data_IF_570252960866
#
_entry.id   IF_570252960866
#
_cell.length_a   1.000
_cell.length_b   1.000
_cell.length_c   1.000
_cell.angle_alpha   90.00
_cell.angle_beta   90.00
_cell.angle_gamma   90.00
#
_symmetry.space_group_name_H-M   'P 1'
#
loop_
_entity.id
_entity.type
_entity.pdbx_description
1 polymer ?
#
# COMPACT_ATOMS: atom_id res chain seq x y z
N UNK A 1 -45.28 29.49 38.16
CA UNK A 1 -46.51 29.14 38.84
C UNK A 1 -47.03 28.75 37.86
N UNK A 2 -48.10 27.67 37.84
CA UNK A 2 -49.29 27.56 37.90
C UNK A 2 -49.21 25.56 37.88
N UNK A 3 -50.11 25.31 39.49
CA UNK A 3 -50.68 24.16 39.64
C UNK A 3 -52.05 24.26 39.14
N UNK A 4 -52.80 23.08 38.61
CA UNK A 4 -54.39 22.89 38.82
C UNK A 4 -54.13 21.02 38.39
N UNK A 5 -54.34 20.26 39.28
CA UNK A 5 -55.61 19.64 40.26
C UNK A 5 -56.20 18.84 40.05
N UNK A 6 -56.48 17.86 40.45
CA UNK A 6 -57.42 16.65 40.18
C UNK A 6 -58.61 16.99 40.48
N UNK A 7 -59.36 15.85 39.35
CA UNK A 7 -60.89 15.62 39.26
C UNK A 7 -60.91 14.24 39.45
N UNK A 8 -61.73 13.75 40.70
CA UNK A 8 -62.30 12.48 40.61
C UNK A 8 -63.56 12.23 40.32
N UNK A 9 -63.89 11.13 39.84
CA UNK A 9 -65.56 10.62 39.73
C UNK A 9 -65.34 9.05 39.92
N UNK A 10 -66.41 8.70 40.69
CA UNK A 10 -66.97 7.21 41.60
C UNK A 10 -67.08 6.43 40.88
N UNK A 11 -66.73 5.22 41.41
CA UNK A 11 -67.01 4.23 41.26
C UNK A 11 -68.48 3.77 41.36
N UNK A 12 -68.25 3.09 39.81
CA UNK A 12 -70.13 1.82 40.13
C UNK A 12 -69.95 1.21 39.37
N UNK A 13 -70.41 0.32 39.37
CA UNK A 13 -70.17 -1.47 39.17
C UNK A 13 -71.28 -1.74 38.45
N UNK A 14 -70.82 -2.27 37.25
CA UNK A 14 -72.11 -3.22 37.02
C UNK A 14 -71.13 -4.57 36.46
N UNK A 15 -71.75 -5.82 37.60
CA UNK A 15 -71.76 -6.78 37.05
C UNK A 15 -71.15 -7.94 35.58
N UNK A 16 -70.78 -9.12 36.29
CA UNK A 16 -69.96 -10.06 35.73
C UNK A 16 -70.70 -10.41 34.26
N UNK A 17 -70.36 -10.30 33.53
CA UNK A 17 -70.61 -11.33 31.76
C UNK A 17 -69.24 -12.26 31.45
N UNK A 18 -69.93 -13.41 31.81
CA UNK A 18 -69.11 -14.48 31.52
C UNK A 18 -68.07 -14.45 30.13
N UNK A 19 -66.97 -14.27 30.30
CA UNK A 19 -66.00 -14.32 29.21
C UNK A 19 -65.57 -15.35 28.85
N UNK A 20 -65.70 -16.40 28.12
CA UNK A 20 -65.14 -17.43 27.41
C UNK A 20 -64.25 -17.78 26.85
N UNK A 21 -62.89 -18.38 27.97
CA UNK A 21 -61.70 -18.48 27.93
C UNK A 21 -61.61 -19.35 26.68
N UNK A 22 -60.94 -19.04 25.21
CA UNK A 22 -60.50 -19.67 24.52
C UNK A 22 -59.25 -20.06 24.58
N UNK A 23 -59.21 -22.04 25.38
CA UNK A 23 -58.18 -22.72 25.16
C UNK A 23 -57.48 -22.31 23.77
N UNK A 24 -56.17 -21.42 24.15
CA UNK A 24 -54.47 -21.28 23.32
C UNK A 24 -54.58 -23.34 23.24
N UNK A 25 -54.86 -24.00 22.33
CA UNK A 25 -53.96 -24.94 22.28
C UNK A 25 -52.62 -24.86 21.61
N UNK A 26 -52.08 -25.30 23.56
CA UNK A 26 -50.05 -25.61 23.47
C UNK A 26 -50.48 -26.84 22.24
N UNK A 27 -49.49 -26.16 21.58
CA UNK A 27 -48.49 -27.27 20.19
C UNK A 27 -47.97 -27.85 21.49
N UNK A 28 -47.51 -29.34 21.66
CA UNK A 28 -46.66 -29.65 22.24
C UNK A 28 -44.60 -29.28 21.64
N UNK A 29 -44.30 -28.75 22.61
CA UNK A 29 -42.91 -28.38 23.26
C UNK A 29 -42.40 -29.68 22.12
N UNK A 30 -41.54 -30.47 21.64
CA UNK A 30 -41.18 -31.38 21.84
C UNK A 30 -39.53 -30.89 22.51
N UNK A 31 -39.63 -31.90 23.22
CA UNK A 31 -38.10 -31.61 23.78
C UNK A 31 -36.98 -32.08 22.90
N UNK A 32 -36.02 -30.99 22.87
CA UNK A 32 -34.83 -31.88 22.03
C UNK A 32 -34.07 -32.59 23.03
N UNK A 33 -33.59 -33.43 22.27
CA UNK A 33 -32.32 -34.23 22.73
C UNK A 33 -31.26 -33.98 22.92
N UNK A 34 -30.12 -34.01 24.00
CA UNK A 34 -28.92 -34.11 24.41
C UNK A 34 -28.28 -34.46 22.95
N UNK A 35 -28.48 -35.71 22.37
CA UNK A 35 -27.77 -35.95 21.62
C UNK A 35 -28.39 -35.42 20.15
N UNK A 36 -29.31 -35.10 19.86
CA UNK A 36 -29.46 -34.16 18.28
C UNK A 36 -28.82 -32.79 18.80
N UNK A 37 -29.18 -32.11 19.96
CA UNK A 37 -27.59 -31.08 20.42
C UNK A 37 -26.31 -31.33 19.77
N UNK A 38 -26.06 -32.06 20.37
CA UNK A 38 -24.80 -32.69 19.62
C UNK A 38 -24.27 -32.60 18.19
N UNK A 39 -24.74 -33.64 17.88
CA UNK A 39 -24.99 -34.04 16.14
C UNK A 39 -25.15 -32.40 15.19
N UNK A 40 -25.78 -31.54 15.38
CA UNK A 40 -26.15 -29.94 14.72
C UNK A 40 -24.98 -29.80 14.91
N UNK A 41 -24.37 -29.24 16.57
CA UNK A 41 -23.00 -28.70 16.81
C UNK A 41 -21.94 -29.18 16.05
N UNK A 42 -21.59 -29.97 15.69
CA UNK A 42 -20.81 -31.01 14.95
C UNK A 42 -20.59 -30.87 14.01
N UNK A 43 -21.91 -30.76 13.25
CA UNK A 43 -22.05 -30.29 11.20
C UNK A 43 -21.49 -29.49 11.22
N UNK A 44 -22.07 -28.08 12.10
CA UNK A 44 -22.11 -27.18 11.97
C UNK A 44 -20.48 -27.14 11.95
N UNK A 45 -19.95 -27.40 13.71
CA UNK A 45 -18.51 -27.19 13.75
C UNK A 45 -17.48 -27.86 12.54
N UNK A 46 -17.78 -28.71 12.00
CA UNK A 46 -17.08 -29.39 10.63
C UNK A 46 -17.49 -27.95 9.56
N UNK A 47 -18.75 -27.70 9.08
CA UNK A 47 -18.78 -26.95 7.92
C UNK A 47 -17.81 -25.53 8.39
N UNK A 48 -17.98 -24.49 9.72
CA UNK A 48 -17.52 -23.18 9.55
C UNK A 48 -15.74 -24.18 10.20
N UNK A 49 -15.49 -25.02 9.99
CA UNK A 49 -14.21 -25.91 10.50
C UNK A 49 -13.52 -26.03 8.76
N UNK A 50 -14.24 -26.04 7.63
CA UNK A 50 -14.08 -26.17 6.44
C UNK A 50 -13.58 -24.83 5.53
N UNK A 51 -14.98 -24.09 5.79
CA UNK A 51 -14.89 -22.73 5.04
C UNK A 51 -14.08 -21.70 5.91
N UNK A 52 -13.53 -21.85 6.94
CA UNK A 52 -13.43 -20.76 7.02
C UNK A 52 -11.59 -20.45 6.60
N UNK A 53 -10.95 -21.85 6.45
CA UNK A 53 -9.92 -21.34 5.65
C UNK A 53 -10.03 -21.22 4.22
N UNK A 54 -11.51 -21.38 3.64
CA UNK A 54 -11.48 -21.26 2.48
C UNK A 54 -11.91 -20.01 1.79
N UNK A 55 -12.78 -18.95 2.92
CA UNK A 55 -12.98 -17.51 2.64
C UNK A 55 -11.63 -17.03 2.72
N UNK A 56 -10.98 -16.78 3.97
CA UNK A 56 -9.63 -16.58 4.06
C UNK A 56 -8.81 -16.16 2.67
N UNK A 57 -8.66 -17.43 2.10
CA UNK A 57 -8.13 -17.89 0.65
C UNK A 57 -8.56 -16.96 -0.45
N UNK A 58 -10.16 -17.33 -0.46
CA UNK A 58 -10.21 -16.25 -1.43
C UNK A 58 -10.49 -14.63 -1.33
N UNK A 59 -10.68 -14.28 0.37
CA UNK A 59 -10.36 -13.00 0.41
C UNK A 59 -8.99 -12.76 0.16
N UNK A 60 -7.80 -13.10 0.16
CA UNK A 60 -6.43 -12.88 -0.04
C UNK A 60 -6.23 -13.17 -1.59
N UNK A 61 -6.53 -13.98 -2.05
CA UNK A 61 -6.87 -13.83 -3.77
C UNK A 61 -7.69 -12.66 -4.25
N UNK A 62 -8.76 -11.83 -3.46
CA UNK A 62 -9.57 -11.03 -4.25
C UNK A 62 -8.66 -9.84 -3.99
N UNK A 63 -7.57 -9.68 -2.57
CA UNK A 63 -6.74 -8.46 -2.38
C UNK A 63 -5.99 -8.48 -3.23
N UNK A 64 -4.66 -10.13 -4.05
CA UNK A 64 -3.93 -9.60 -4.92
C UNK A 64 -4.44 -8.93 -5.99
N UNK A 65 -5.86 -9.78 -6.26
CA UNK A 65 -6.55 -8.73 -8.24
C UNK A 65 -6.31 -7.63 -7.78
N UNK A 66 -6.94 -7.09 -6.78
CA UNK A 66 -6.89 -5.64 -6.46
C UNK A 66 -5.51 -4.89 -6.46
N UNK A 67 -4.31 -5.47 -5.82
CA UNK A 67 -3.04 -5.13 -6.05
C UNK A 67 -2.75 -5.28 -7.12
N UNK A 68 -2.98 -6.35 -8.32
CA UNK A 68 -2.34 -5.99 -9.91
C UNK A 68 -3.01 -5.23 -10.62
N UNK A 69 -4.62 -4.73 -10.24
CA UNK A 69 -5.28 -4.29 -10.85
C UNK A 69 -4.89 -2.52 -10.62
N UNK A 70 -4.38 -2.09 -9.64
CA UNK A 70 -3.48 -1.31 -8.56
C UNK A 70 -2.55 -1.13 -9.57
N UNK A 71 -1.48 -1.69 -9.97
CA UNK A 71 -0.24 -1.90 -10.54
C UNK A 71 -0.23 -1.54 -12.03
N UNK A 72 -1.55 -2.21 -12.70
CA UNK A 72 -1.78 -2.13 -13.73
C UNK A 72 -2.04 -1.09 -14.43
N UNK A 73 -2.90 -0.30 -13.84
CA UNK A 73 -3.37 1.18 -13.72
C UNK A 73 -2.83 2.19 -13.55
N UNK A 74 -1.37 1.98 -12.65
CA UNK A 74 0.07 2.70 -12.80
C UNK A 74 0.88 2.53 -13.94
N UNK A 75 1.12 1.68 -14.25
CA UNK A 75 1.81 1.34 -15.42
C UNK A 75 1.07 1.62 -17.03
N UNK A 76 -0.18 1.51 -17.11
CA UNK A 76 -0.85 2.55 -17.82
C UNK A 76 -0.74 4.12 -18.05
N UNK A 77 -0.85 4.70 -16.47
CA UNK A 77 -0.63 6.01 -16.50
C UNK A 77 0.93 6.20 -16.78
N UNK A 78 2.22 5.57 -16.72
CA UNK A 78 2.95 6.12 -16.70
C UNK A 78 3.28 5.54 -18.43
N UNK A 79 2.86 4.97 -18.82
CA UNK A 79 2.81 4.74 -20.39
C UNK A 79 2.14 6.52 -21.42
N UNK A 80 1.02 6.34 -20.63
CA UNK A 80 0.30 7.90 -21.37
C UNK A 80 1.07 8.88 -21.22
N UNK A 81 1.50 8.85 -20.05
CA UNK A 81 2.60 10.07 -19.41
C UNK A 81 3.79 10.38 -20.56
N UNK A 82 4.56 8.79 -21.03
CA UNK A 82 5.25 8.58 -21.65
C UNK A 82 4.84 8.92 -23.30
N UNK A 83 3.61 8.90 -23.51
CA UNK A 83 2.73 8.85 -24.82
C UNK A 83 3.19 10.45 -24.98
N UNK A 84 2.82 11.25 -24.18
CA UNK A 84 2.35 12.71 -24.16
C UNK A 84 3.48 13.42 -24.03
N UNK A 85 4.88 13.00 -23.38
CA UNK A 85 6.05 14.06 -22.66
C UNK A 85 7.52 13.01 -23.61
N UNK A 86 6.72 12.03 -24.07
CA UNK A 86 8.22 10.88 -24.43
C UNK A 86 9.40 11.10 -23.64
N UNK A 87 9.12 10.76 -22.37
CA UNK A 87 9.65 10.12 -21.14
C UNK A 87 8.98 9.69 -20.28
N UNK A 88 9.45 8.98 -19.52
CA UNK A 88 8.87 8.09 -18.20
C UNK A 88 8.87 9.40 -17.11
N UNK A 89 7.93 9.49 -15.90
CA UNK A 89 8.07 10.30 -15.35
C UNK A 89 9.18 9.93 -14.29
N UNK A 90 10.21 11.12 -14.03
CA UNK A 90 11.31 10.69 -13.07
C UNK A 90 10.62 10.75 -11.51
N UNK A 91 11.33 10.44 -10.59
CA UNK A 91 11.08 10.70 -9.19
C UNK A 91 11.98 12.17 -8.74
N UNK A 92 11.47 13.00 -8.44
CA UNK A 92 11.44 14.41 -8.59
C UNK A 92 12.46 14.70 -7.39
N UNK A 93 13.50 14.32 -6.43
CA UNK A 93 14.36 15.25 -5.52
C UNK A 93 15.95 15.36 -5.72
N UNK A 94 15.43 16.91 -6.03
CA UNK A 94 16.56 17.61 -6.12
C UNK A 94 17.67 18.56 -5.12
N UNK A 95 18.69 18.40 -4.84
CA UNK A 95 19.16 19.65 -4.14
C UNK A 95 18.57 20.79 -2.88
N UNK A 96 17.06 21.31 -3.66
CA UNK A 96 16.41 21.93 -3.02
C UNK A 96 14.98 20.89 -2.18
N UNK A 97 14.38 20.03 -2.33
CA UNK A 97 14.11 19.25 -1.95
C UNK A 97 12.58 19.31 -2.66
N UNK A 98 12.71 20.06 -4.06
CA UNK A 98 11.26 20.59 -4.01
C UNK A 98 10.78 19.31 -6.23
N UNK A 99 10.11 19.59 -6.33
CA UNK A 99 9.07 18.40 -6.66
C UNK A 99 8.78 17.31 -6.46
N UNK A 100 8.36 16.32 -6.71
CA UNK A 100 7.49 15.51 -6.28
C UNK A 100 7.67 13.71 -6.53
N UNK A 101 7.18 13.12 -5.94
CA UNK A 101 7.73 11.57 -6.39
C UNK A 101 6.94 11.34 -8.08
N UNK A 102 7.06 10.14 -8.45
CA UNK A 102 6.57 9.88 -10.16
C UNK A 102 5.04 10.40 -9.81
N UNK A 103 4.29 9.87 -8.69
CA UNK A 103 3.02 9.04 -8.38
C UNK A 103 2.41 10.86 -8.35
N UNK A 104 2.86 11.40 -8.04
CA UNK A 104 2.64 13.22 -8.19
C UNK A 104 2.43 13.57 -9.84
N UNK A 105 3.24 13.37 -9.79
CA UNK A 105 3.17 13.60 -11.82
C UNK A 105 2.22 12.86 -12.48
N UNK A 106 2.07 11.67 -12.55
CA UNK A 106 1.04 11.20 -13.25
C UNK A 106 -0.75 11.06 -12.63
N UNK A 107 -1.12 12.02 -11.70
CA UNK A 107 -2.02 12.14 -10.88
C UNK A 107 -3.04 12.74 -12.03
N UNK A 108 -2.91 13.76 -13.42
CA UNK A 108 -3.55 13.97 -13.89
C UNK A 108 -3.97 12.54 -14.85
N UNK A 109 -3.37 11.87 -15.23
CA UNK A 109 -3.82 10.42 -15.85
C UNK A 109 -5.00 9.41 -15.21
N UNK A 110 -4.81 10.14 -13.82
CA UNK A 110 -5.20 9.09 -12.84
C UNK A 110 -6.83 9.51 -12.17
N UNK A 111 -7.30 10.36 -13.37
CA UNK A 111 -8.52 11.51 -12.89
C UNK A 111 -7.99 12.07 -11.66
N UNK A 112 -6.96 12.61 -11.16
CA UNK A 112 -6.67 13.57 -10.34
C UNK A 112 -5.99 14.81 -10.34
N UNK A 113 -6.68 15.33 -11.33
CA UNK A 113 -6.43 16.54 -11.93
C UNK A 113 -6.21 17.66 -11.19
N UNK A 114 -7.38 17.72 -10.44
CA UNK A 114 -7.74 18.33 -9.19
C UNK A 114 -6.61 18.77 -8.42
N UNK A 115 -6.15 17.95 -7.85
CA UNK A 115 -4.94 17.74 -6.46
C UNK A 115 -3.47 17.77 -7.39
N UNK A 116 -3.79 17.80 -8.61
CA UNK A 116 -2.07 18.24 -9.64
C UNK A 116 -2.51 19.80 -9.40
N UNK A 117 -3.17 20.20 -10.19
CA UNK A 117 -3.15 21.71 -10.02
C UNK A 117 -2.82 22.32 -8.76
N UNK A 118 -3.30 22.07 -7.69
CA UNK A 118 -3.04 22.15 -6.19
C UNK A 118 -1.92 21.80 -5.80
N UNK A 119 -1.12 21.14 -6.57
CA UNK A 119 0.70 20.88 -6.20
C UNK A 119 1.45 21.70 -6.71
N UNK A 120 2.30 22.37 -5.90
CA UNK A 120 3.54 23.19 -6.54
C UNK A 120 4.93 22.62 -6.78
N UNK A 121 5.00 22.19 -8.30
CA UNK A 121 6.63 21.82 -7.98
C UNK A 121 7.89 22.09 -7.87
N UNK A 122 7.50 23.73 -7.56
CA UNK A 122 8.70 24.21 -6.73
C UNK A 122 8.82 24.44 -5.70
N UNK A 123 7.96 23.67 -4.87
CA UNK A 123 8.19 23.69 -3.41
C UNK A 123 8.18 22.27 -3.08
N UNK A 124 9.17 21.98 -1.93
CA UNK A 124 8.92 20.70 -1.30
C UNK A 124 8.17 19.91 -1.05
N UNK A 125 8.07 18.81 -0.92
CA UNK A 125 6.75 17.73 -0.82
C UNK A 125 6.21 18.25 1.09
N UNK A 126 7.08 18.54 1.53
CA UNK A 126 6.44 18.51 3.13
C UNK A 126 6.41 20.44 3.42
N UNK A 127 6.35 20.75 2.09
CA UNK A 127 5.81 22.83 2.07
C UNK A 127 4.31 22.54 2.62
N UNK A 128 4.14 23.45 3.54
CA UNK A 128 3.20 22.96 4.44
C UNK A 128 1.73 23.21 3.24
N UNK A 129 1.82 24.49 1.79
CA UNK A 129 1.53 24.27 0.71
C UNK A 129 1.13 23.03 0.12
N UNK A 130 1.85 21.73 -0.03
CA UNK A 130 1.53 21.42 -1.11
C UNK A 130 0.80 19.90 0.29
N UNK A 131 0.95 20.24 1.72
CA UNK A 131 0.36 19.15 2.30
C UNK A 131 -1.11 19.02 2.26
N UNK A 132 -1.73 19.55 1.58
CA UNK A 132 -3.59 19.80 1.52
C UNK A 132 -3.44 18.76 0.16
N UNK A 133 -2.54 18.47 -0.37
CA UNK A 133 -2.59 17.77 -1.54
C UNK A 133 -2.00 16.40 -1.25
N UNK A 134 -0.45 16.36 -0.12
CA UNK A 134 -0.26 15.24 0.01
C UNK A 134 -0.56 14.30 0.85
N UNK A 135 -1.60 15.04 1.71
CA UNK A 135 -2.03 14.42 2.69
C UNK A 135 -3.49 13.37 2.67
N UNK A 136 -3.74 13.84 1.54
CA UNK A 136 -4.93 12.99 0.87
C UNK A 136 -4.72 11.31 0.54
N UNK A 137 -5.22 10.61 1.28
CA UNK A 137 -5.43 9.28 1.19
C UNK A 137 -6.14 9.23 -0.45
N UNK A 138 -5.20 8.65 -1.27
CA UNK A 138 -5.78 8.02 -2.81
C UNK A 138 -5.86 6.40 -2.78
N UNK A 139 -6.83 5.64 -2.42
CA UNK A 139 -7.33 4.37 -2.61
C UNK A 139 -6.25 3.84 -3.20
N UNK A 140 -6.33 4.62 -4.91
CA UNK A 140 -5.82 3.20 -6.22
C UNK A 140 -4.07 3.46 -5.51
N UNK A 141 -3.36 4.47 -4.53
CA UNK A 141 -2.13 4.23 -4.35
C UNK A 141 -1.89 2.80 -3.23
N UNK A 142 -2.61 2.49 -2.39
CA UNK A 142 -3.17 1.21 -1.57
C UNK A 142 -3.17 -0.01 -1.85
N UNK A 143 -2.50 -0.69 -1.44
CA UNK A 143 -2.45 -2.22 -1.31
C UNK A 143 -3.55 -2.63 -0.34
N UNK A 144 -4.84 -3.34 -0.76
CA UNK A 144 -6.09 -4.04 0.35
C UNK A 144 -5.20 -5.07 1.23
N UNK A 145 -3.81 -5.55 1.08
CA UNK A 145 -3.42 -6.49 2.14
C UNK A 145 -2.25 -5.71 2.92
N UNK A 146 -1.83 -4.62 2.60
CA UNK A 146 -0.81 -3.65 3.46
C UNK A 146 -2.12 -3.04 3.76
N UNK A 147 -2.91 -2.66 4.52
CA UNK A 147 -3.69 -1.91 5.69
C UNK A 147 -2.40 -1.27 6.54
N UNK A 148 -2.85 -0.05 6.93
CA UNK A 148 -1.83 1.19 8.27
C UNK A 148 -2.21 -0.07 9.09
N UNK A 149 -1.40 -0.31 9.84
CA UNK A 149 -1.70 -1.02 11.07
C UNK A 149 -1.46 -0.07 12.18
N UNK A 150 -1.08 0.86 11.97
CA UNK A 150 -1.87 2.15 12.74
C UNK A 150 -1.05 4.10 12.04
N UNK A 151 -1.78 4.70 12.73
CA UNK A 151 -1.73 5.87 12.69
C UNK A 151 -0.22 6.04 12.52
N UNK A 152 0.26 6.43 11.05
CA UNK A 152 1.80 6.66 10.77
C UNK A 152 1.57 8.24 11.93
N UNK A 153 3.35 7.88 13.05
CA UNK A 153 3.47 8.84 14.05
C UNK A 153 4.04 9.89 13.65
N UNK A 154 3.34 11.23 13.03
CA UNK A 154 4.04 12.39 12.30
C UNK A 154 4.63 13.17 13.80
N UNK A 155 5.99 13.33 13.58
CA UNK A 155 6.82 14.30 13.99
C UNK A 155 6.16 15.56 12.52
N UNK A 156 6.74 16.67 13.25
CA UNK A 156 6.27 17.53 12.45
C UNK A 156 7.20 17.67 10.86
N UNK A 157 8.08 17.04 10.50
CA UNK A 157 8.63 16.36 9.36
C UNK A 157 7.82 15.33 8.19
N UNK A 158 7.32 14.74 8.90
CA UNK A 158 6.31 14.40 8.18
C UNK A 158 5.20 14.61 7.81
N UNK A 159 4.95 16.04 8.05
CA UNK A 159 3.92 16.76 7.04
C UNK A 159 2.43 16.69 7.01
N UNK A 160 1.90 15.48 7.32
CA UNK A 160 0.51 15.09 7.45
C UNK A 160 0.21 14.26 6.13
N UNK A 161 1.70 13.39 5.58
CA UNK A 161 1.14 13.03 4.16
C UNK A 161 0.83 11.76 4.12
N UNK A 162 -0.06 11.51 3.34
CA UNK A 162 -1.00 10.35 2.95
C UNK A 162 0.32 8.84 2.60
N UNK A 163 -0.16 7.48 2.99
CA UNK A 163 0.32 6.42 2.83
C UNK A 163 0.55 5.93 1.39
N UNK A 164 1.52 5.31 0.79
CA UNK A 164 1.50 4.17 -0.21
C UNK A 164 2.00 2.76 0.10
N UNK A 165 1.90 2.75 -1.02
CA UNK A 165 2.05 0.79 -1.21
C UNK A 165 3.11 0.34 -2.42
N UNK A 166 3.16 1.44 -3.47
CA UNK A 166 3.79 1.17 -4.52
C UNK A 166 4.96 2.12 -4.70
N UNK A 167 5.90 1.59 -5.29
CA UNK A 167 7.38 2.34 -5.39
C UNK A 167 8.07 2.24 -6.92
N UNK A 168 8.51 2.91 -7.55
CA UNK A 168 9.28 2.81 -8.76
C UNK A 168 11.11 1.56 -8.09
N UNK A 169 11.66 1.28 -9.49
CA UNK A 169 12.69 0.46 -9.44
C UNK A 169 13.59 1.67 -10.11
N UNK A 170 14.55 1.92 -9.12
CA UNK A 170 15.43 2.96 -9.39
C UNK A 170 16.91 1.96 -9.99
N UNK A 171 17.04 0.87 -10.13
CA UNK A 171 18.07 -0.34 -10.17
C UNK A 171 18.44 -1.16 -9.14
N UNK A 172 20.05 -1.47 -9.20
CA UNK A 172 20.32 -2.28 -8.59
C UNK A 172 21.54 -1.78 -7.69
N UNK A 173 21.47 -0.55 -7.30
CA UNK A 173 22.15 0.48 -6.72
C UNK A 173 21.09 1.52 -6.20
N UNK A 174 21.42 1.15 -4.74
CA UNK A 174 21.19 2.37 -3.95
C UNK A 174 21.71 3.95 -3.55
N UNK A 175 20.46 4.40 -3.65
CA UNK A 175 21.28 6.74 -3.47
C UNK A 175 20.83 6.90 -2.27
N UNK A 176 21.81 7.80 -2.10
CA UNK A 176 22.45 8.71 -0.71
C UNK A 176 21.17 10.16 -1.39
N UNK A 177 20.16 10.41 -1.15
CA UNK A 177 19.38 11.68 -1.54
C UNK A 177 20.37 12.78 -1.44
N UNK A 178 20.86 13.10 -0.42
CA UNK A 178 21.77 14.17 -0.27
C UNK A 178 23.04 14.26 -0.83
N UNK A 179 23.55 13.57 -1.68
CA UNK A 179 24.91 13.72 -2.82
C UNK A 179 24.86 15.26 -3.25
N UNK A 180 24.12 15.92 -3.99
CA UNK A 180 23.84 17.30 -4.47
C UNK A 180 24.45 18.06 -2.94
N UNK A 181 23.94 18.33 -2.11
CA UNK A 181 24.37 18.99 -0.82
C UNK A 181 25.86 18.86 -0.52
N UNK A 182 25.95 17.31 -0.49
CA UNK A 182 27.58 16.88 -0.13
C UNK A 182 28.61 17.51 -1.10
N UNK A 183 28.06 17.79 -2.17
CA UNK A 183 28.57 18.08 -3.41
C UNK A 183 29.53 16.59 -4.24
N UNK A 184 28.85 15.08 -4.20
CA UNK A 184 29.61 14.15 -4.78
C UNK A 184 28.79 14.24 -6.29
N UNK A 185 29.74 13.49 -7.43
CA UNK A 185 29.06 13.15 -8.37
C UNK A 185 27.51 13.09 -8.29
N UNK A 186 27.16 13.19 -9.20
CA UNK A 186 25.57 12.78 -9.84
C UNK A 186 25.76 10.88 -10.05
N UNK A 187 24.81 10.42 -9.28
CA UNK A 187 24.47 8.90 -9.75
C UNK A 187 24.34 8.78 -11.10
N UNK A 188 25.01 7.90 -11.41
CA UNK A 188 24.16 6.69 -12.13
C UNK A 188 23.22 5.91 -11.66
N UNK A 189 22.12 5.94 -12.26
CA UNK A 189 21.03 4.82 -11.96
C UNK A 189 21.12 4.24 -13.17
N UNK A 190 20.34 2.39 -12.96
CA UNK A 190 20.04 1.64 -14.14
C UNK A 190 18.91 1.12 -14.15
N UNK A 191 18.03 1.72 -13.08
CA UNK A 191 16.65 1.07 -13.23
C UNK A 191 15.39 1.78 -14.53
N UNK A 192 14.59 1.25 -14.39
CA UNK A 192 13.45 2.22 -15.38
C UNK A 192 13.23 3.19 -14.94
N UNK A 193 13.12 3.92 -13.87
CA UNK A 193 13.10 5.16 -13.25
C UNK A 193 13.80 5.80 -12.70
N UNK A 194 14.50 7.23 -12.80
CA UNK A 194 15.26 7.75 -12.05
C UNK A 194 14.86 9.05 -11.38
N UNK A 195 16.05 9.75 -11.07
CA UNK A 195 15.90 11.10 -10.56
C UNK A 195 16.04 11.50 -11.80
N UNK A 196 15.62 13.25 -11.81
CA UNK A 196 15.81 14.18 -12.45
C UNK A 196 17.56 14.64 -12.57
N UNK A 197 18.16 14.59 -11.21
CA UNK A 197 19.46 14.91 -11.00
C UNK A 197 20.70 14.05 -11.14
N UNK A 198 20.27 12.78 -11.74
CA UNK A 198 21.32 11.27 -12.08
C UNK A 198 22.07 12.28 -13.68
N UNK A 199 22.88 11.39 -13.59
CA UNK A 199 23.32 11.42 -15.25
C UNK A 199 22.46 11.13 -16.03
N UNK A 200 21.43 9.80 -16.18
CA UNK A 200 20.55 9.60 -17.00
C UNK A 200 19.31 10.96 -17.21
N UNK A 201 19.20 11.80 -16.58
CA UNK A 201 18.32 12.66 -16.17
C UNK A 201 16.85 12.21 -16.51
N UNK A 202 16.07 11.19 -17.24
CA UNK A 202 15.30 10.94 -17.89
C UNK A 202 15.46 9.57 -18.73
N UNK A 203 14.52 8.60 -18.70
CA UNK A 203 14.59 7.23 -19.21
C UNK A 203 13.07 7.11 -20.36
N UNK A 204 12.88 6.53 -21.23
CA UNK A 204 12.15 6.23 -22.47
C UNK A 204 12.32 4.75 -22.71
N UNK A 205 10.85 4.24 -23.51
CA UNK A 205 11.03 2.93 -23.89
C UNK A 205 12.75 2.70 -24.89
N UNK A 206 12.93 3.56 -25.45
CA UNK A 206 14.49 2.97 -26.17
C UNK A 206 15.85 2.85 -25.42
N UNK A 207 15.34 3.10 -24.41
CA UNK A 207 16.53 3.41 -23.44
C UNK A 207 16.97 1.49 -22.44
N UNK A 208 15.28 0.93 -22.85
CA UNK A 208 15.68 -0.52 -21.98
C UNK A 208 16.07 -1.49 -23.27
N UNK A 209 17.04 -1.65 -23.62
CA UNK A 209 17.84 -2.43 -24.55
C UNK A 209 17.52 -3.80 -24.42
N UNK A 210 17.34 -4.77 -22.63
CA UNK A 210 17.55 -5.87 -22.57
C UNK A 210 15.84 -6.41 -22.24
N UNK A 211 14.77 -5.49 -22.87
CA UNK A 211 13.36 -5.94 -23.36
C UNK A 211 12.81 -5.11 -22.33
N UNK A 212 11.28 -4.54 -22.55
CA UNK A 212 10.30 -4.00 -21.57
C UNK A 212 9.78 -4.92 -21.21
N UNK A 213 9.61 -5.75 -21.14
CA UNK A 213 9.14 -7.47 -20.52
C UNK A 213 10.18 -7.81 -19.92
N UNK A 214 11.64 -7.67 -19.63
CA UNK A 214 12.23 -8.44 -18.64
C UNK A 214 12.91 -7.21 -17.47
N UNK A 215 12.15 -6.02 -17.93
CA UNK A 215 12.60 -4.52 -16.63
C UNK A 215 11.43 -4.58 -15.70
N UNK A 216 11.76 -4.26 -14.70
CA UNK A 216 11.12 -3.89 -13.32
C UNK A 216 10.61 -2.60 -13.36
N UNK A 217 9.56 -2.00 -13.07
CA UNK A 217 8.86 -0.60 -13.68
C UNK A 217 8.69 -0.26 -11.96
N UNK A 218 7.63 -0.52 -11.80
CA UNK A 218 7.01 -0.69 -10.26
C UNK A 218 6.75 -1.93 -9.44
N UNK A 219 6.93 -1.43 -8.45
CA UNK A 219 6.68 -2.66 -7.11
C UNK A 219 5.99 -2.30 -6.14
N UNK A 220 5.30 -3.78 -5.06
CA UNK A 220 4.96 -3.16 -4.14
C UNK A 220 6.35 -2.52 -2.84
N UNK A 221 5.42 -1.84 -1.75
CA UNK A 221 6.00 -1.73 -0.82
C UNK A 221 4.79 -1.78 0.36
N UNK A 222 5.21 -2.02 1.51
CA UNK A 222 4.54 -2.45 2.24
C UNK A 222 4.86 -1.70 3.93
N UNK A 223 3.96 -1.75 5.28
CA UNK A 223 4.07 -1.16 6.68
C UNK A 223 4.81 -2.26 7.25
N UNK A 224 5.19 -3.05 6.93
CA UNK A 224 5.46 -4.25 7.61
C UNK A 224 6.95 -4.20 7.94
N UNK A 225 7.65 -3.66 8.46
CA UNK A 225 8.93 -3.27 8.65
C UNK A 225 8.52 -3.30 10.02
N UNK A 226 9.73 -3.67 10.96
CA UNK A 226 9.92 -3.39 12.73
C UNK A 226 10.35 -1.49 12.75
N UNK A 227 10.01 -1.35 14.16
CA UNK A 227 10.33 0.14 14.56
C UNK A 227 11.88 0.61 14.14
N UNK A 228 12.03 1.44 14.04
CA UNK A 228 13.18 1.99 14.09
C UNK A 228 13.68 3.48 14.46
N UNK A 229 14.65 3.98 15.08
CA UNK A 229 15.19 5.25 15.84
C UNK A 229 15.34 6.22 14.70
N UNK A 230 14.98 6.96 14.85
CA UNK A 230 15.28 8.19 14.04
C UNK A 230 16.43 8.65 14.49
N UNK A 231 17.56 9.16 13.50
CA UNK A 231 19.38 9.60 13.90
C UNK A 231 19.42 10.90 13.57
N UNK A 232 18.26 11.69 13.28
CA UNK A 232 18.91 13.01 12.52
C UNK A 232 17.75 13.90 12.67
N UNK A 233 17.87 14.99 12.61
CA UNK A 233 17.07 15.85 12.15
C UNK A 233 15.59 16.25 13.45
N UNK A 234 14.46 16.45 13.22
CA UNK A 234 13.77 17.14 14.13
C UNK A 234 13.06 16.16 14.33
N UNK A 235 13.07 15.19 14.04
CA UNK A 235 12.49 14.03 14.72
C UNK A 235 13.43 12.67 15.28
N UNK A 236 14.80 13.13 15.65
CA UNK A 236 15.94 12.87 16.53
C UNK A 236 15.38 11.82 17.47
N UNK A 237 15.41 10.57 17.31
CA UNK A 237 15.19 10.25 19.14
C UNK A 237 13.48 9.13 18.70
N UNK A 238 12.78 9.40 17.81
CA UNK A 238 11.22 8.94 18.03
C UNK A 238 11.71 7.81 17.16
N UNK A 239 10.83 6.82 17.37
CA UNK A 239 10.36 5.55 16.53
C UNK A 239 9.03 5.98 15.46
N UNK A 240 9.99 5.33 14.35
CA UNK A 240 9.48 4.80 13.21
C UNK A 240 9.21 3.66 12.64
N UNK A 241 8.40 3.62 11.91
CA UNK A 241 7.46 2.54 11.32
C UNK A 241 8.11 2.77 9.71
N UNK A 242 8.35 2.05 8.69
CA UNK A 242 7.68 1.75 7.47
C UNK A 242 7.60 3.87 7.02
N UNK A 243 8.91 4.02 5.81
CA UNK A 243 8.57 5.06 5.16
C UNK A 243 8.08 5.01 4.25
N UNK A 244 6.62 4.83 3.82
CA UNK A 244 6.13 4.81 2.15
C UNK A 244 5.25 5.73 2.03
N UNK A 245 5.09 6.85 1.78
CA UNK A 245 4.01 7.86 1.01
C UNK A 245 3.95 8.33 -0.43
N UNK A 246 2.86 8.05 -1.09
CA UNK A 246 2.82 8.28 -2.20
C UNK A 246 3.23 9.49 -2.66
N UNK A 247 3.09 10.26 -2.35
CA UNK A 247 3.82 11.59 -2.65
C UNK A 247 5.18 11.97 -2.62
N UNK A 248 6.12 11.25 -1.98
CA UNK A 248 7.49 11.15 -1.37
C UNK A 248 8.41 10.82 -2.46
N UNK A 249 9.07 11.57 -3.08
CA UNK A 249 9.85 10.86 -3.90
C UNK A 249 12.05 10.24 -2.99
N UNK A 250 11.66 10.26 -1.74
CA UNK A 250 12.83 9.92 -0.95
C UNK A 250 12.76 8.50 -1.34
N UNK A 251 14.07 7.87 -1.41
CA UNK A 251 14.56 6.20 -1.39
C UNK A 251 13.73 5.18 -0.01
N UNK A 252 13.12 4.31 -0.54
CA UNK A 252 12.42 4.24 0.79
C UNK A 252 11.39 4.26 0.54
N UNK A 253 10.84 5.54 0.07
CA UNK A 253 9.40 5.77 0.18
C UNK A 253 8.77 5.46 -1.29
N UNK A 254 9.10 5.91 -2.56
CA UNK A 254 8.64 5.65 -3.88
C UNK A 254 9.76 5.29 -4.71
N UNK A 255 10.71 5.33 -4.59
CA UNK A 255 12.25 5.09 -4.88
C UNK A 255 12.72 3.82 -4.50
N UNK A 256 12.56 2.54 -4.66
CA UNK A 256 13.00 1.54 -4.22
C UNK A 256 13.94 0.88 -5.32
N UNK A 257 15.41 0.15 -4.38
CA UNK A 257 16.81 -0.69 -5.30
C UNK A 257 16.33 -1.96 -4.51
N UNK A 258 17.18 -2.88 -5.62
CA UNK A 258 17.24 -4.16 -5.43
C UNK A 258 19.00 -4.64 -4.63
N UNK A 259 19.55 -3.78 -4.15
CA UNK A 259 20.19 -3.80 -3.71
C UNK A 259 20.23 -4.69 -2.08
N UNK A 260 19.42 -5.03 -1.71
CA UNK A 260 19.34 -5.07 -0.17
C UNK A 260 18.21 -6.31 -0.19
N UNK A 261 18.12 -7.06 0.72
CA UNK A 261 17.06 -7.89 0.72
C UNK A 261 15.91 -8.06 0.44
N UNK A 262 15.32 -9.02 -0.12
CA UNK A 262 14.22 -8.58 -0.96
C UNK A 262 12.71 -9.65 -0.13
N UNK A 263 11.80 -8.66 -0.10
CA UNK A 263 10.69 -8.69 0.55
C UNK A 263 11.10 -9.10 2.36
N UNK A 264 11.80 -8.43 3.01
CA UNK A 264 12.16 -8.60 4.12
C UNK A 264 11.23 -7.98 5.13
N UNK A 265 10.97 -9.55 6.16
CA UNK A 265 9.77 -9.73 6.78
C UNK A 265 10.07 -9.33 8.18
N UNK A 266 9.61 -8.54 9.11
CA UNK A 266 9.61 -8.43 10.82
C UNK A 266 9.91 -9.82 10.95
N UNK A 267 11.04 -10.32 11.76
CA UNK A 267 10.38 -11.29 12.21
C UNK A 267 11.24 -11.58 13.83
N UNK A 268 10.20 -11.82 14.95
CA UNK A 268 9.98 -11.62 16.47
C UNK A 268 11.49 -12.56 16.54
N UNK A 269 12.36 -11.49 17.65
CA UNK A 269 13.45 -11.59 18.01
C UNK A 269 15.29 -11.34 17.02
N UNK A 270 15.06 -11.32 15.58
CA UNK A 270 16.23 -11.58 14.90
C UNK A 270 16.93 -10.10 15.23
N UNK A 271 16.45 -8.92 16.20
CA UNK A 271 17.51 -8.09 16.48
C UNK A 271 18.07 -7.41 15.32
N UNK A 272 18.43 -7.49 14.31
CA UNK A 272 18.92 -7.39 13.11
C UNK A 272 17.57 -6.19 12.13
N UNK A 273 17.94 -5.23 12.49
CA UNK A 273 17.59 -4.04 11.62
C UNK A 273 18.76 -3.28 10.75
N UNK A 274 18.43 -3.46 9.65
CA UNK A 274 19.27 -2.91 8.67
C UNK A 274 18.10 -1.57 8.31
N UNK A 275 18.91 -0.69 8.62
CA UNK A 275 18.05 0.40 8.28
C UNK A 275 18.00 0.69 6.63
N UNK A 276 18.18 -0.05 6.01
CA UNK A 276 17.97 0.08 4.68
C UNK A 276 17.14 -0.76 3.70
N UNK A 277 16.46 -1.85 4.74
CA UNK A 277 15.27 -2.61 3.77
C UNK A 277 13.92 -1.51 3.76
N UNK A 278 13.88 -0.20 4.58
CA UNK A 278 12.76 0.39 3.91
C UNK A 278 12.78 0.69 2.16
N UNK A 279 14.20 0.20 1.78
CA UNK A 279 14.57 0.32 0.71
C UNK A 279 14.49 -0.83 -0.18
N UNK A 280 14.12 -1.80 0.23
CA UNK A 280 13.89 -2.96 -0.25
C UNK A 280 12.05 -3.03 -1.15
N UNK A 281 11.95 -3.93 -2.21
CA UNK A 281 10.66 -3.85 -2.48
C UNK A 281 10.47 -4.98 -1.31
N UNK A 282 9.13 -4.67 -0.75
CA UNK A 282 8.55 -5.92 -0.29
C UNK A 282 6.61 -5.84 -0.31
N UNK A 283 6.34 -6.76 0.20
CA UNK A 283 4.51 -7.12 0.21
C UNK A 283 4.29 -7.15 1.14
N UNK A 284 2.53 -7.45 1.61
CA UNK A 284 2.31 -8.08 2.46
C UNK A 284 1.60 -9.29 2.15
N UNK A 285 1.33 -9.49 1.23
CA UNK A 285 0.98 -10.86 0.26
C UNK A 285 1.80 -11.99 0.77
N UNK A 286 1.57 -13.10 0.63
CA UNK A 286 1.76 -14.44 0.92
C UNK A 286 3.33 -14.98 -0.14
N UNK A 287 4.46 -14.92 -0.16
CA UNK A 287 5.29 -15.84 -0.85
C UNK A 287 5.87 -14.91 -2.00
N UNK A 288 5.81 -13.58 -1.77
CA UNK A 288 6.11 -12.77 -3.18
C UNK A 288 5.90 -10.99 -2.89
N UNK A 289 6.03 -10.71 -4.07
CA UNK A 289 5.77 -9.36 -4.44
C UNK A 289 5.81 -9.04 -5.51
N UNK A 290 4.05 -8.48 -5.39
CA UNK A 290 3.97 -8.07 -6.98
C UNK A 290 4.55 -6.62 -7.96
N UNK A 291 4.80 -7.02 -9.45
CA UNK A 291 5.43 -6.30 -9.73
C UNK A 291 4.77 -5.59 -11.39
N UNK A 292 4.39 -4.55 -11.72
CA UNK A 292 4.25 -4.06 -12.49
C UNK A 292 6.12 -4.18 -13.68
N UNK A 293 6.01 -4.48 -14.60
CA UNK A 293 7.48 -4.51 -15.57
C UNK A 293 7.26 -3.27 -16.73
N UNK A 294 7.63 -2.90 -17.49
CA UNK A 294 8.00 -1.41 -18.54
C UNK A 294 6.88 -2.09 -19.76
N UNK A 295 6.99 -2.97 -20.24
CA UNK A 295 5.67 -3.48 -20.42
C UNK A 295 4.15 -3.20 -20.40
N UNK A 296 4.25 -2.92 -18.97
CA UNK A 296 3.21 -3.42 -18.06
C UNK A 296 2.47 -4.80 -17.98
N UNK A 297 2.75 -5.51 -17.81
CA UNK A 297 2.74 -6.87 -17.79
C UNK A 297 2.73 -6.78 -16.43
N UNK A 298 2.11 -7.57 -15.39
CA UNK A 298 1.90 -8.20 -14.00
C UNK A 298 2.79 -9.46 -13.06
N UNK A 299 3.73 -8.90 -13.00
CA UNK A 299 4.09 -10.63 -12.63
C UNK A 299 4.31 -10.62 -11.39
N UNK A 300 4.20 -11.74 -10.26
CA UNK A 300 4.16 -12.07 -8.89
C UNK A 300 5.77 -12.87 -8.65
N UNK A 301 6.32 -11.98 -8.32
CA UNK A 301 8.03 -12.45 -7.75
C UNK A 301 8.07 -13.24 -6.71
N UNK A 302 8.42 -14.51 -6.00
CA UNK A 302 8.40 -15.01 -5.07
C UNK A 302 9.59 -14.93 -4.23
N UNK A 303 9.65 -15.22 -2.91
CA UNK A 303 10.68 -14.61 -2.43
C UNK A 303 11.55 -15.93 -2.40
N UNK A 304 11.70 -16.91 -2.87
CA UNK A 304 12.59 -17.50 -3.77
C UNK A 304 13.54 -16.98 -4.57
N UNK A 305 13.12 -16.21 -5.09
CA UNK A 305 13.77 -15.62 -6.49
C UNK A 305 15.56 -15.70 -6.04
N UNK A 306 16.54 -16.10 -7.33
CA UNK A 306 18.30 -15.48 -6.94
C UNK A 306 18.25 -14.11 -7.05
N UNK A 307 18.92 -13.23 -6.33
CA UNK A 307 19.02 -12.39 -5.91
C UNK A 307 19.77 -11.56 -7.32
N UNK A 308 20.74 -12.69 -7.82
CA UNK A 308 21.33 -11.89 -9.91
C UNK A 308 20.17 -12.20 -10.62
N UNK A 309 19.01 -12.70 -10.44
CA UNK A 309 17.94 -12.79 -11.50
C UNK A 309 17.54 -11.13 -11.12
N UNK A 310 16.89 -11.30 -9.35
CA UNK A 310 15.90 -10.06 -9.20
C UNK A 310 16.82 -8.71 -9.95
N UNK A 311 18.22 -8.91 -9.79
CA UNK A 311 19.26 -7.53 -10.16
C UNK A 311 19.12 -7.27 -11.80
N UNK A 312 19.36 -8.30 -12.33
CA UNK A 312 19.04 -8.29 -13.88
C UNK A 312 17.83 -7.88 -14.54
N UNK A 313 16.93 -7.82 -13.78
CA UNK A 313 15.30 -7.70 -13.81
C UNK A 313 15.13 -6.14 -13.89
N UNK A 314 15.98 -5.48 -12.66
CA UNK A 314 15.97 -4.31 -12.51
C UNK A 314 16.79 -3.38 -13.41
N UNK A 315 17.58 -3.60 -13.91
CA UNK A 315 18.16 -3.14 -14.96
C UNK A 315 17.55 -2.56 -16.48
N UNK A 316 17.61 -1.43 -16.86
CA UNK A 316 17.33 -1.26 -18.20
C UNK A 316 18.28 -1.61 -19.39
N UNK A 317 19.32 -2.07 -19.10
CA UNK A 317 20.49 -1.70 -20.36
C UNK A 317 21.86 -2.86 -19.78
N UNK A 318 21.68 -3.37 -18.88
CA UNK A 318 22.65 -4.13 -18.36
C UNK A 318 23.04 -5.32 -18.93
N UNK A 319 22.40 -5.83 -20.22
CA UNK A 319 22.57 -6.99 -21.29
C UNK A 319 22.40 -8.69 -20.46
N UNK A 320 22.28 -8.49 -19.64
CA UNK A 320 21.57 -9.88 -18.83
C UNK A 320 20.41 -10.86 -19.70
N UNK A 321 20.96 -12.02 -19.51
CA UNK A 321 19.64 -13.16 -20.22
C UNK A 321 19.27 -13.96 -18.97
N UNK A 322 17.90 -13.42 -19.10
CA UNK A 322 16.49 -13.35 -17.97
C UNK A 322 16.35 -14.74 -18.37
N UNK A 323 15.59 -15.97 -18.42
CA UNK A 323 15.26 -17.51 -18.40
C UNK A 323 13.65 -16.64 -18.18
N UNK A 324 12.56 -16.84 -18.78
CA UNK A 324 11.22 -16.32 -18.31
C UNK A 324 10.88 -17.32 -16.96
N UNK A 325 11.74 -18.33 -16.92
CA UNK A 325 11.26 -19.31 -15.88
C UNK A 325 12.07 -19.60 -14.65
N UNK A 326 12.29 -18.34 -14.14
CA UNK A 326 13.28 -17.92 -13.32
C UNK A 326 12.83 -16.93 -12.40
N UNK A 327 11.49 -16.86 -12.38
CA UNK A 327 10.78 -15.45 -11.49
C UNK A 327 8.94 -15.92 -11.12
#
# INVERSE_FOLDING_TARGET
MAKVKCGGASVSRPQTSGTRVVKSGGLPAGGFTLVELLVVIAIIGIMVGLLLPAVQSAREAARRMSCQNNLKQIGLAIHNYDSAFKQFPNVNANNTLTGGSLFTAILPVIEKANEFQLYDFNLANSHPFNQAVTGQTIPFFLCPSSPLRRVVPGCDADSGRAAGNYASSIGTLDYDPYWAFSARPRPSLNGAIVYTDTVERRTSFRDFIDGTANTLMIGETAYNLPDYRFTSGGCAGQSRFSFTYWSNPFPGSTAITTQFAFNPKDRPGDGIYSANWVRSFRSDHAGGVQFCFVDGSIHFITDSINARVLDALATRAGGEVIDHNAF
#
